data_IF_690550039835
#
_entry.id   IF_690550039835
#
_cell.length_a   1.000
_cell.length_b   1.000
_cell.length_c   1.000
_cell.angle_alpha   90.00
_cell.angle_beta   90.00
_cell.angle_gamma   90.00
#
_symmetry.space_group_name_H-M   'P 1'
#
loop_
_entity.id
_entity.type
_entity.pdbx_description
1 polymer ?
#
# COMPACT_ATOMS: atom_id res chain seq x y z
N UNK A 1 10.77 -8.00 8.74
CA UNK A 1 10.20 -6.54 8.16
C UNK A 1 9.53 -6.31 9.10
N UNK A 2 9.37 -4.83 8.57
CA UNK A 2 8.64 -3.74 9.18
C UNK A 2 7.67 -3.98 8.04
N UNK A 3 6.09 -3.67 8.14
CA UNK A 3 5.51 -3.45 7.03
C UNK A 3 4.62 -2.53 7.60
N UNK A 4 3.45 -1.36 6.68
CA UNK A 4 2.72 -0.73 7.36
C UNK A 4 1.68 -0.64 6.10
N UNK A 5 0.23 -0.67 5.97
CA UNK A 5 -0.86 -0.43 4.49
C UNK A 5 -1.94 -0.13 5.44
N UNK A 6 -2.50 1.02 5.26
CA UNK A 6 -3.85 1.72 5.37
C UNK A 6 -4.50 1.91 4.14
N UNK A 7 -5.79 2.48 4.40
CA UNK A 7 -6.87 2.77 3.69
C UNK A 7 -6.43 4.08 3.18
N UNK A 8 -6.90 4.70 1.70
CA UNK A 8 -6.31 5.40 1.43
C UNK A 8 -5.30 5.97 1.20
N UNK A 9 -3.85 5.09 1.85
CA UNK A 9 -2.73 5.34 1.76
C UNK A 9 -1.53 4.83 0.98
N UNK A 10 -0.62 4.56 0.63
CA UNK A 10 0.42 4.25 0.06
C UNK A 10 0.87 3.10 1.20
N UNK A 11 1.09 1.94 1.20
CA UNK A 11 1.68 0.95 1.75
C UNK A 11 3.37 1.08 1.14
N UNK A 12 4.39 0.94 3.15
CA UNK A 12 5.89 0.43 3.13
C UNK A 12 5.91 -0.98 3.48
N UNK A 13 7.28 -1.23 3.10
CA UNK A 13 7.52 -2.67 3.49
C UNK A 13 8.86 -2.42 3.65
N UNK A 14 9.30 -2.43 4.72
CA UNK A 14 11.18 -2.39 4.57
C UNK A 14 11.49 -3.71 5.10
N UNK A 15 12.17 -4.03 4.64
CA UNK A 15 12.78 -5.56 4.20
C UNK A 15 14.17 -5.78 4.15
N UNK A 16 14.39 -6.72 5.42
CA UNK A 16 15.90 -6.93 5.15
C UNK A 16 16.18 -8.17 4.42
N UNK A 17 17.24 -8.28 3.70
CA UNK A 17 17.13 -9.42 2.60
C UNK A 17 18.75 -10.31 2.70
N UNK A 18 18.95 -11.43 2.76
CA UNK A 18 20.09 -12.27 2.59
C UNK A 18 20.40 -12.71 1.18
N UNK A 19 21.48 -12.88 1.17
CA UNK A 19 21.98 -13.60 -0.04
C UNK A 19 23.26 -13.91 -0.62
N UNK A 20 23.93 -15.26 -1.07
CA UNK A 20 25.14 -15.04 -1.01
C UNK A 20 26.09 -14.49 -2.60
N UNK A 21 24.79 -13.91 -2.72
CA UNK A 21 25.88 -13.08 -4.49
C UNK A 21 26.01 -11.48 -3.28
N UNK A 22 26.84 -11.20 -2.99
CA UNK A 22 28.04 -9.88 -2.70
C UNK A 22 27.50 -8.77 -3.62
N UNK A 23 27.52 -9.20 -4.65
CA UNK A 23 27.60 -8.06 -5.91
C UNK A 23 26.00 -7.36 -6.48
N UNK A 24 25.03 -7.73 -5.55
CA UNK A 24 23.51 -6.94 -6.12
C UNK A 24 23.95 -5.79 -6.12
N UNK A 25 23.38 -5.41 -7.14
CA UNK A 25 23.42 -3.39 -7.57
C UNK A 25 22.22 -3.31 -7.38
N UNK A 26 21.85 -1.70 -6.81
CA UNK A 26 20.82 -0.99 -6.79
C UNK A 26 20.12 -0.79 -8.25
N UNK A 27 20.79 -0.41 -9.03
CA UNK A 27 20.43 -0.15 -10.42
C UNK A 27 19.61 -1.60 -10.93
N UNK A 28 20.09 -2.33 -10.89
CA UNK A 28 19.25 -3.82 -11.72
C UNK A 28 18.13 -4.47 -10.13
N UNK A 29 17.89 -4.01 -9.08
CA UNK A 29 16.62 -3.75 -8.46
C UNK A 29 16.05 -2.60 -8.05
N UNK A 30 16.08 -1.83 -8.08
CA UNK A 30 15.34 -0.64 -8.28
C UNK A 30 14.44 -0.89 -9.39
N UNK A 31 12.92 -0.33 -8.77
CA UNK A 31 11.79 -0.54 -9.90
C UNK A 31 11.83 -1.73 -10.32
N UNK A 32 12.11 -3.40 -9.91
CA UNK A 32 11.69 -4.44 -10.42
C UNK A 32 10.78 -4.36 -9.02
N UNK A 33 9.68 -5.59 -9.35
CA UNK A 33 8.71 -6.34 -8.52
C UNK A 33 9.20 -6.97 -7.33
N UNK A 34 9.08 -6.75 -6.57
CA UNK A 34 9.46 -8.10 -5.18
C UNK A 34 7.93 -8.16 -4.37
N UNK A 35 8.04 -9.72 -4.23
CA UNK A 35 7.11 -10.56 -3.64
C UNK A 35 7.77 -10.64 -2.01
N UNK A 36 6.84 -10.88 -1.08
CA UNK A 36 7.07 -11.66 -0.18
C UNK A 36 6.41 -12.74 0.39
N UNK A 37 6.57 -13.83 0.03
CA UNK A 37 5.49 -15.67 0.87
C UNK A 37 6.00 -15.25 2.06
N UNK A 38 4.96 -15.59 2.39
CA UNK A 38 4.87 -15.74 4.23
C UNK A 38 3.74 -16.93 4.26
N UNK A 39 4.80 -17.83 4.99
CA UNK A 39 3.88 -19.13 5.54
C UNK A 39 2.65 -18.86 6.32
N UNK A 40 1.66 -19.42 6.19
CA UNK A 40 0.58 -19.12 7.24
C UNK A 40 -0.15 -20.98 7.75
N UNK A 41 -0.27 -20.99 8.85
CA UNK A 41 -0.85 -22.26 9.10
C UNK A 41 -1.52 -22.79 8.75
N UNK A 42 -2.37 -21.74 8.07
CA UNK A 42 -3.54 -22.19 6.97
C UNK A 42 -3.27 -23.25 5.58
N UNK A 43 -2.11 -23.35 5.40
CA UNK A 43 -1.45 -24.46 4.67
C UNK A 43 -1.22 -23.41 3.21
N UNK A 44 -2.28 -22.19 3.13
CA UNK A 44 -1.66 -21.33 2.37
C UNK A 44 -1.12 -19.77 2.43
N UNK A 45 -0.04 -19.98 1.50
CA UNK A 45 0.98 -18.53 1.63
C UNK A 45 -0.09 -17.31 1.56
N UNK A 46 0.71 -16.35 2.58
CA UNK A 46 0.05 -14.83 2.50
C UNK A 46 1.36 -14.05 1.15
N UNK A 47 0.67 -13.30 0.25
CA UNK A 47 1.82 -12.48 -0.77
C UNK A 47 1.45 -11.34 -0.08
N UNK A 48 2.62 -10.65 -0.44
CA UNK A 48 2.91 -9.16 0.01
C UNK A 48 4.25 -8.77 -1.21
N UNK A 49 3.60 -8.49 -2.44
CA UNK A 49 4.12 -7.22 -3.36
C UNK A 49 3.73 -5.94 -3.48
N UNK A 50 5.24 -5.43 -4.42
CA UNK A 50 5.32 -3.78 -4.52
C UNK A 50 6.55 -3.70 -5.50
N UNK A 51 7.05 -2.35 -5.71
CA UNK A 51 7.86 -2.07 -6.09
C UNK A 51 9.19 -2.05 -5.34
N UNK A 52 10.45 -1.99 -5.47
CA UNK A 52 11.41 -2.25 -5.26
C UNK A 52 12.06 -0.40 -5.53
N UNK A 53 11.73 0.22 -4.06
CA UNK A 53 12.16 2.16 -4.35
C UNK A 53 13.26 2.56 -3.95
N UNK A 54 13.76 1.81 -2.62
CA UNK A 54 15.13 1.73 -2.03
C UNK A 54 15.89 0.48 -1.90
N UNK A 55 17.45 0.69 -2.15
CA UNK A 55 18.24 -0.32 -2.15
C UNK A 55 19.33 -0.25 -1.48
N UNK A 56 19.35 -1.23 -0.27
CA UNK A 56 21.40 -1.01 0.10
C UNK A 56 21.71 -2.13 0.76
N UNK A 57 22.75 -2.24 0.90
CA UNK A 57 23.83 -2.85 1.29
C UNK A 57 24.05 -2.78 2.67
N UNK A 58 24.14 -3.82 3.98
CA UNK A 58 24.19 -3.35 4.93
C UNK A 58 25.13 -4.37 5.62
N UNK A 59 26.03 -4.82 5.07
CA UNK A 59 27.16 -5.27 5.17
C UNK A 59 27.44 -7.46 5.00
N UNK A 60 27.89 -8.26 5.97
CA UNK A 60 27.81 -9.39 5.73
C UNK A 60 27.03 -9.80 6.95
N UNK A 61 26.42 -11.31 6.67
CA UNK A 61 25.35 -11.32 7.71
C UNK A 61 25.85 -12.03 9.22
N UNK A 62 25.62 -11.70 9.95
CA UNK A 62 26.33 -11.76 11.51
C UNK A 62 25.72 -13.41 11.60
N UNK A 63 24.49 -13.93 11.38
CA UNK A 63 24.21 -15.07 11.79
C UNK A 63 24.44 -16.30 10.48
N UNK A 64 24.53 -16.30 9.27
CA UNK A 64 25.72 -17.13 8.47
C UNK A 64 26.57 -16.75 7.57
N UNK A 65 27.79 -17.47 7.96
CA UNK A 65 28.54 -17.57 6.45
C UNK A 65 28.19 -17.34 5.40
N UNK A 66 29.34 -16.88 4.51
CA UNK A 66 28.93 -16.79 3.36
C UNK A 66 27.39 -16.03 2.49
N UNK A 67 26.83 -14.98 3.39
CA UNK A 67 25.82 -14.44 3.32
C UNK A 67 26.29 -13.23 3.73
N UNK A 68 25.14 -12.27 2.69
CA UNK A 68 25.40 -10.83 2.47
C UNK A 68 23.83 -10.35 3.03
N UNK A 69 24.37 -8.81 3.87
CA UNK A 69 22.54 -8.69 4.06
C UNK A 69 22.51 -7.19 3.31
N UNK A 70 21.26 -7.22 2.77
CA UNK A 70 20.37 -5.86 2.14
C UNK A 70 19.64 -5.71 3.08
N UNK A 71 19.05 -4.02 2.79
CA UNK A 71 17.98 -3.51 3.01
C UNK A 71 17.02 -3.20 1.71
N UNK A 72 15.94 -3.26 1.39
CA UNK A 72 15.32 -2.83 1.03
C UNK A 72 13.67 -2.05 0.93
N UNK A 73 13.44 -1.02 0.65
CA UNK A 73 11.87 -0.42 0.52
C UNK A 73 11.22 -0.62 -0.74
N UNK A 74 9.75 -1.66 -0.49
CA UNK A 74 8.60 -1.86 -1.32
C UNK A 74 7.63 -1.30 -0.86
N UNK A 75 7.13 -0.20 -1.87
CA UNK A 75 5.87 0.69 -2.19
C UNK A 75 5.20 -0.03 -3.34
N UNK A 76 3.94 0.69 -3.62
CA UNK A 76 2.59 0.27 -4.75
C UNK A 76 3.36 1.22 -5.64
N UNK A 77 3.29 0.94 -6.89
CA UNK A 77 3.38 2.27 -7.92
C UNK A 77 2.99 2.95 -8.31
N UNK A 78 1.71 3.10 -7.22
CA UNK A 78 0.81 4.45 -7.21
C UNK A 78 2.01 5.36 -6.68
N UNK A 79 2.99 5.09 -5.71
CA UNK A 79 4.56 6.12 -5.44
C UNK A 79 4.91 6.21 -6.57
N UNK A 80 4.71 6.38 -7.52
CA UNK A 80 5.75 7.08 -8.63
C UNK A 80 4.72 8.30 -9.04
N UNK A 81 3.25 8.34 -8.71
CA UNK A 81 2.32 9.58 -8.85
C UNK A 81 2.47 10.45 -7.68
N UNK A 82 4.08 10.41 -6.63
CA UNK A 82 4.20 11.53 -5.98
C UNK A 82 5.82 11.80 -6.06
N UNK A 83 6.52 11.31 -7.09
CA UNK A 83 7.78 11.84 -7.67
C UNK A 83 7.53 12.77 -8.83
N UNK A 84 6.29 13.31 -9.11
CA UNK A 84 5.67 13.88 -10.67
C UNK A 84 5.33 15.29 -9.65
N UNK A 85 5.13 16.83 -10.85
CA UNK A 85 4.66 17.53 -9.95
C UNK A 85 4.11 18.10 -11.41
N UNK A 86 2.47 18.73 -11.52
CA UNK A 86 1.85 18.48 -13.24
C UNK A 86 1.45 20.20 -12.39
N UNK A 87 1.00 20.30 -13.80
CA UNK A 87 -0.09 21.38 -14.24
C UNK A 87 -1.06 20.96 -15.54
N UNK A 88 -2.46 20.60 -15.31
CA UNK A 88 -3.21 19.96 -16.52
C UNK A 88 -4.52 20.12 -16.00
N UNK A 89 -4.90 20.46 -16.99
CA UNK A 89 -6.68 20.70 -17.11
C UNK A 89 -7.44 19.66 -17.66
N UNK A 90 -8.37 19.26 -17.08
CA UNK A 90 -9.21 18.49 -16.98
C UNK A 90 -11.40 18.84 -17.58
N UNK A 91 -11.39 18.85 -18.66
CA UNK A 91 -12.55 19.36 -19.19
C UNK A 91 -13.72 18.31 -19.37
N UNK A 92 -14.50 18.46 -18.78
CA UNK A 92 -16.06 17.80 -18.90
C UNK A 92 -15.97 16.12 -18.72
N UNK A 93 -15.34 16.02 -17.49
CA UNK A 93 -15.13 14.73 -16.68
C UNK A 93 -14.99 14.52 -15.63
N UNK A 94 -15.58 13.26 -15.66
CA UNK A 94 -15.86 12.60 -13.74
C UNK A 94 -14.40 12.00 -13.16
N UNK A 95 -14.54 12.25 -11.62
CA UNK A 95 -13.28 12.06 -11.17
C UNK A 95 -13.22 10.64 -10.91
N UNK A 96 -14.12 9.31 -12.02
CA UNK A 96 -13.17 8.52 -12.19
C UNK A 96 -12.16 8.54 -13.54
N UNK A 97 -12.93 9.23 -14.27
CA UNK A 97 -12.31 9.64 -15.95
C UNK A 97 -10.73 10.09 -15.44
N UNK A 98 -11.16 10.79 -14.68
CA UNK A 98 -9.74 11.76 -14.39
C UNK A 98 -8.57 10.77 -13.53
N UNK A 99 -9.06 9.57 -12.79
CA UNK A 99 -8.13 8.67 -11.98
C UNK A 99 -7.98 8.17 -13.36
N UNK A 100 -8.78 7.14 -14.51
CA UNK A 100 -8.37 6.35 -15.32
C UNK A 100 -6.95 7.33 -16.37
N UNK A 101 -7.57 8.34 -16.46
CA UNK A 101 -6.26 9.31 -17.36
C UNK A 101 -4.69 9.22 -16.57
N UNK A 102 -5.06 9.22 -15.16
CA UNK A 102 -3.80 9.58 -14.83
C UNK A 102 -3.41 8.55 -13.99
N UNK A 103 -3.83 7.54 -13.83
CA UNK A 103 -3.14 5.50 -13.37
C UNK A 103 -2.96 5.26 -14.90
N UNK A 104 -3.62 4.96 -15.79
CA UNK A 104 -3.51 4.25 -16.74
C UNK A 104 -1.82 4.23 -17.90
N UNK A 105 -1.31 5.44 -17.92
CA UNK A 105 0.22 5.56 -18.55
C UNK A 105 0.86 4.52 -17.90
N UNK A 106 0.66 4.61 -16.70
CA UNK A 106 2.10 3.63 -15.96
C UNK A 106 1.61 2.29 -15.87
N UNK A 107 0.52 1.60 -16.91
CA UNK A 107 0.47 0.15 -17.36
C UNK A 107 0.28 -0.94 -15.84
N UNK A 108 -0.03 -0.60 -14.92
CA UNK A 108 -0.34 -0.89 -13.84
C UNK A 108 -1.66 -1.35 -13.47
N UNK A 109 -2.09 -2.68 -13.18
CA UNK A 109 -3.33 -3.36 -12.79
C UNK A 109 -3.83 -2.39 -11.70
N UNK A 110 -5.33 -2.02 -11.98
CA UNK A 110 -6.11 -1.25 -10.70
C UNK A 110 -7.79 -1.73 -11.73
N UNK A 111 -8.09 -1.63 -10.48
CA UNK A 111 -9.82 -1.54 -9.88
C UNK A 111 -10.96 -0.68 -9.90
N UNK A 112 -11.70 -1.08 -10.46
CA UNK A 112 -13.14 0.60 -9.85
C UNK A 112 -14.25 -0.41 -9.57
N UNK A 113 -13.95 -0.29 -7.99
CA UNK A 113 -15.81 -1.04 -7.74
C UNK A 113 -16.58 0.10 -7.18
N UNK A 114 -16.23 1.67 -7.49
CA UNK A 114 -17.37 2.71 -7.45
C UNK A 114 -18.81 1.69 -7.68
N UNK A 115 -20.02 1.99 -6.77
CA UNK A 115 -21.31 2.10 -7.15
C UNK A 115 -22.24 3.18 -7.13
N UNK A 116 -21.55 4.56 -7.05
CA UNK A 116 -22.32 5.60 -7.21
C UNK A 116 -22.25 6.33 -8.40
N UNK A 117 -22.84 6.96 -9.26
CA UNK A 117 -22.59 7.96 -10.36
C UNK A 117 -22.06 9.24 -9.69
N UNK A 118 -21.07 9.72 -10.62
CA UNK A 118 -19.96 10.96 -10.22
C UNK A 118 -20.52 11.88 -11.22
N UNK A 119 -20.80 13.41 -10.65
CA UNK A 119 -20.81 14.45 -11.64
C UNK A 119 -20.16 14.72 -12.30
N UNK A 120 -20.07 14.45 -13.71
CA UNK A 120 -19.10 15.14 -14.58
C UNK A 120 -18.68 17.27 -14.74
N UNK A 121 -17.38 17.42 -14.48
CA UNK A 121 -16.99 18.32 -13.96
C UNK A 121 -16.81 19.43 -15.38
N UNK A 122 -17.54 19.98 -15.36
CA UNK A 122 -16.94 21.12 -16.75
C UNK A 122 -15.94 21.93 -16.62
N UNK A 123 -14.84 21.63 -15.50
CA UNK A 123 -13.61 22.08 -15.44
C UNK A 123 -12.41 21.67 -13.90
N UNK A 124 -11.81 21.13 -13.93
CA UNK A 124 -10.76 20.38 -12.72
C UNK A 124 -9.30 20.76 -13.57
N UNK A 125 -8.94 21.15 -12.78
CA UNK A 125 -7.32 21.74 -12.83
C UNK A 125 -6.35 20.88 -11.80
N UNK A 126 -5.48 20.07 -12.07
CA UNK A 126 -4.43 20.07 -11.44
C UNK A 126 -3.46 20.99 -10.99
N UNK A 127 -3.15 21.97 -10.32
CA UNK A 127 -1.94 23.12 -10.81
C UNK A 127 -0.81 22.94 -9.75
N UNK A 128 0.32 22.78 -10.28
CA UNK A 128 1.81 22.81 -9.13
C UNK A 128 1.91 21.84 -8.38
N UNK A 129 0.93 20.08 -8.09
CA UNK A 129 0.80 19.51 -7.28
C UNK A 129 0.95 18.10 -7.78
N UNK A 130 1.30 17.03 -7.18
CA UNK A 130 2.32 15.49 -7.37
C UNK A 130 0.26 15.25 -7.89
N UNK A 131 0.49 14.47 -8.49
CA UNK A 131 -0.60 13.46 -9.26
C UNK A 131 -0.98 12.59 -7.96
N UNK A 132 -0.18 11.96 -6.67
CA UNK A 132 -0.46 11.77 -5.67
C UNK A 132 -1.78 11.96 -4.64
N UNK A 133 -1.30 13.57 -4.51
CA UNK A 133 -2.16 14.89 -3.62
C UNK A 133 -3.41 14.75 -4.81
N UNK A 134 -3.45 15.40 -6.03
CA UNK A 134 -4.09 15.60 -6.62
C UNK A 134 -5.19 14.86 -6.88
N UNK A 135 -5.01 13.25 -6.86
CA UNK A 135 -5.83 12.14 -7.16
C UNK A 135 -7.11 12.11 -5.48
N UNK A 136 -5.81 12.15 -4.27
CA UNK A 136 -6.64 11.86 -2.99
C UNK A 136 -7.33 13.38 -2.93
N UNK A 137 -7.13 14.24 -2.76
CA UNK A 137 -7.96 15.35 -3.40
C UNK A 137 -9.22 15.70 -3.59
N UNK A 138 -9.29 14.32 -4.95
CA UNK A 138 -10.61 14.12 -5.67
C UNK A 138 -11.50 13.36 -4.98
N UNK A 139 -10.87 12.04 -4.31
CA UNK A 139 -11.26 10.87 -4.30
C UNK A 139 -11.90 11.61 -2.58
N UNK A 140 -11.14 11.67 -1.65
CA UNK A 140 -11.88 12.48 -0.62
C UNK A 140 -13.13 13.38 -0.91
N UNK A 141 -13.16 14.57 -1.48
CA UNK A 141 -13.96 15.19 -2.15
C UNK A 141 -15.25 14.46 -2.46
N UNK A 142 -15.31 13.41 -3.36
CA UNK A 142 -16.45 12.26 -3.58
C UNK A 142 -16.29 11.18 -2.76
N UNK A 143 -16.36 11.08 -1.59
CA UNK A 143 -16.16 10.07 -0.68
C UNK A 143 -15.71 8.92 -1.35
N UNK A 144 -14.55 8.67 -2.00
CA UNK A 144 -14.12 7.65 -2.40
C UNK A 144 -12.58 7.35 -1.47
N UNK A 145 -12.50 6.09 -1.53
CA UNK A 145 -11.54 5.45 -1.02
C UNK A 145 -10.50 3.73 -2.02
N UNK A 146 -9.14 4.19 -1.11
CA UNK A 146 -8.96 2.74 -2.44
C UNK A 146 -7.61 1.88 -0.56
N UNK A 147 -8.08 0.72 -1.70
CA UNK A 147 -6.87 -0.16 -1.01
C UNK A 147 -5.77 -1.07 -1.47
N UNK A 148 -5.07 -1.62 -1.60
CA UNK A 148 -4.35 -2.76 -2.61
C UNK A 148 -4.63 -3.79 -2.08
N UNK A 149 -4.49 -4.77 -3.25
CA UNK A 149 -4.69 -6.21 -2.86
C UNK A 149 -3.44 -6.63 -3.52
N UNK A 150 -2.75 -7.81 -3.16
CA UNK A 150 -1.60 -8.45 -2.84
C UNK A 150 -1.58 -10.18 -3.94
N UNK A 151 -0.85 -10.48 -4.93
CA UNK A 151 -0.54 -11.49 -4.65
C UNK A 151 0.61 -12.33 -5.16
N UNK A 152 0.89 -13.67 -5.71
CA UNK A 152 2.06 -13.35 -6.29
C UNK A 152 2.28 -13.33 -7.24
N UNK A 153 3.46 -12.01 -7.61
CA UNK A 153 3.94 -11.36 -8.86
C UNK A 153 3.43 -10.04 -9.24
N UNK A 154 2.25 -9.82 -7.92
CA UNK A 154 1.49 -8.62 -8.45
C UNK A 154 0.70 -8.19 -7.40
N UNK A 155 0.53 -6.73 -7.21
CA UNK A 155 -0.50 -6.04 -6.37
C UNK A 155 -1.56 -5.11 -7.16
N UNK A 156 -2.46 -5.09 -7.41
CA UNK A 156 -3.58 -3.78 -7.68
C UNK A 156 -4.07 -3.09 -6.63
N UNK A 157 -4.73 -1.76 -6.70
CA UNK A 157 -5.05 -0.93 -6.62
C UNK A 157 -6.84 -0.72 -6.80
N UNK A 158 -7.45 -1.12 -5.98
CA UNK A 158 -9.16 -1.26 -5.82
C UNK A 158 -9.57 0.17 -5.13
N UNK A 159 -10.46 1.03 -6.30
CA UNK A 159 -10.77 2.35 -6.01
C UNK A 159 -12.42 1.94 -5.93
N UNK A 160 -12.99 1.89 -4.86
CA UNK A 160 -14.12 1.94 -4.13
C UNK A 160 -14.95 3.13 -3.17
N UNK A 161 -16.62 3.10 -3.51
CA UNK A 161 -16.80 4.18 -2.72
C UNK A 161 -18.30 3.23 -1.50
N UNK A 162 -17.75 1.69 -1.29
CA UNK A 162 -18.89 1.11 -1.13
C UNK A 162 -18.26 -0.05 0.35
N UNK A 163 -18.16 0.43 1.48
CA UNK A 163 -17.14 -0.98 2.10
C UNK A 163 -17.89 -2.17 2.08
N UNK A 164 -19.20 -2.21 1.68
CA UNK A 164 -20.04 -4.12 1.54
C UNK A 164 -19.08 -4.15 0.25
N UNK A 165 -18.41 -3.72 -0.44
CA UNK A 165 -17.37 -4.53 -1.91
C UNK A 165 -15.73 -4.72 -1.13
N UNK A 166 -15.78 -4.52 0.54
CA UNK A 166 -15.11 -5.01 0.73
C UNK A 166 -14.94 -6.80 1.19
N UNK A 167 -13.99 -7.52 0.57
CA UNK A 167 -14.19 -9.23 1.11
C UNK A 167 -13.84 -9.35 2.52
N UNK A 168 -14.67 -10.00 3.15
CA UNK A 168 -14.67 -10.72 4.72
C UNK A 168 -13.07 -11.16 4.72
N UNK A 169 -12.59 -10.92 6.23
CA UNK A 169 -11.37 -11.58 6.65
C UNK A 169 -12.20 -12.79 6.84
N UNK A 170 -10.80 -14.51 6.62
CA UNK A 170 -11.32 -15.34 6.58
C UNK A 170 -11.43 -15.89 8.30
N UNK A 171 -10.52 -15.17 8.95
CA UNK A 171 -11.09 -15.52 10.33
C UNK A 171 -11.75 -14.02 10.96
N UNK A 172 -13.12 -13.94 11.40
CA UNK A 172 -13.58 -12.88 11.48
C UNK A 172 -13.35 -11.98 13.05
N UNK A 173 -13.12 -13.64 13.98
CA UNK A 173 -12.49 -13.63 15.09
C UNK A 173 -11.41 -13.14 15.52
N UNK A 174 -9.76 -12.65 15.34
CA UNK A 174 -8.88 -12.52 15.63
C UNK A 174 -8.57 -12.19 17.54
N UNK A 175 -7.97 -13.68 18.33
CA UNK A 175 -7.88 -13.52 19.61
C UNK A 175 -6.91 -12.51 20.48
N UNK A 176 -7.36 -11.85 21.26
CA UNK A 176 -6.44 -11.30 22.28
C UNK A 176 -5.39 -11.84 22.50
N UNK A 177 -4.02 -11.53 22.57
CA UNK A 177 -3.00 -12.39 23.61
C UNK A 177 -1.91 -11.52 23.74
N UNK A 178 -2.15 -10.69 25.63
CA UNK A 178 -1.37 -9.73 25.61
C UNK A 178 -0.16 -10.38 25.78
N UNK A 179 1.33 -10.34 25.95
CA UNK A 179 2.67 -10.72 26.03
C UNK A 179 2.81 -11.18 27.32
N UNK A 180 2.11 -10.61 28.23
CA UNK A 180 2.44 -11.04 29.91
C UNK A 180 1.48 -11.65 30.50
N UNK A 181 0.72 -13.18 29.39
CA UNK A 181 -0.43 -13.72 30.38
C UNK A 181 -0.02 -15.21 29.81
N UNK A 182 1.10 -15.91 28.90
CA UNK A 182 1.28 -17.18 28.52
C UNK A 182 2.61 -17.39 28.82
N UNK A 183 2.90 -18.46 28.36
CA UNK A 183 4.19 -19.30 28.21
C UNK A 183 3.65 -20.05 26.90
N UNK A 184 4.47 -19.28 25.62
CA UNK A 184 3.91 -19.94 24.27
C UNK A 184 2.52 -19.25 23.62
N UNK A 185 3.28 -18.60 22.63
CA UNK A 185 1.75 -17.82 21.82
C UNK A 185 1.80 -18.74 20.62
N UNK A 186 -0.07 -18.56 20.58
CA UNK A 186 -1.09 -19.53 20.19
C UNK A 186 -0.10 -19.62 18.82
N UNK A 187 -0.35 -20.79 17.93
CA UNK A 187 0.12 -20.68 16.65
C UNK A 187 -1.08 -20.22 15.82
N UNK A 188 -1.38 -19.08 15.96
CA UNK A 188 -2.47 -18.38 14.90
C UNK A 188 -2.62 -16.83 15.22
N UNK A 189 -3.07 -16.23 13.92
CA UNK A 189 -2.81 -14.95 13.99
C UNK A 189 -3.60 -14.55 15.60
N UNK A 190 -3.21 -13.32 16.21
CA UNK A 190 -3.96 -12.83 17.10
C UNK A 190 -2.94 -11.41 17.67
N UNK A 191 -4.18 -10.52 18.08
CA UNK A 191 -3.48 -9.04 18.97
C UNK A 191 -2.83 -8.97 20.26
N UNK A 192 -1.22 -8.39 19.70
CA UNK A 192 -1.35 -8.28 21.00
C UNK A 192 -0.66 -7.21 21.89
N UNK A 193 -1.25 -6.30 21.17
CA UNK A 193 -1.04 -4.79 21.70
C UNK A 193 -2.86 -4.49 21.05
N UNK A 194 -3.85 -3.74 21.78
CA UNK A 194 -4.84 -3.22 21.71
C UNK A 194 -4.96 -1.88 22.70
N UNK A 195 -4.36 -0.46 22.44
CA UNK A 195 -4.71 0.97 23.05
C UNK A 195 -5.61 1.60 22.56
N UNK A 196 -6.24 1.86 23.74
CA UNK A 196 -7.45 3.03 22.95
C UNK A 196 -6.98 4.66 23.25
N UNK A 197 -7.18 4.97 22.27
CA UNK A 197 -6.49 6.77 22.70
C UNK A 197 -7.60 7.83 22.33
N UNK A 198 -7.84 8.55 23.39
CA UNK A 198 -8.50 9.74 22.98
C UNK A 198 -7.91 11.16 22.99
N UNK A 199 -8.19 12.14 21.90
CA UNK A 199 -7.78 13.42 21.40
C UNK A 199 -8.74 14.14 21.42
N UNK A 200 -8.52 15.45 21.66
CA UNK A 200 -9.52 16.68 21.13
C UNK A 200 -8.95 17.18 19.65
N UNK A 201 -10.55 17.03 19.33
CA UNK A 201 -10.93 17.55 17.60
C UNK A 201 -11.64 18.11 17.71
N UNK A 202 -11.49 19.36 16.50
CA UNK A 202 -12.12 20.32 15.86
C UNK A 202 -13.83 19.66 16.01
N UNK A 203 -15.07 20.49 16.97
CA UNK A 203 -15.89 19.52 16.57
C UNK A 203 -16.70 20.48 15.78
N UNK A 204 -16.61 21.63 15.33
CA UNK A 204 -17.23 22.33 14.39
C UNK A 204 -16.10 22.63 13.19
N UNK A 205 -17.08 22.80 11.76
CA UNK A 205 -15.92 23.21 10.52
C UNK A 205 -16.90 24.36 10.19
N UNK A 206 -16.65 25.37 9.96
CA UNK A 206 -16.90 26.34 9.30
C UNK A 206 -16.79 26.79 8.07
N UNK A 207 -17.84 26.59 6.93
CA UNK A 207 -17.23 26.95 5.38
C UNK A 207 -17.61 28.30 5.30
#
# INVERSE_FOLDING_TARGET
MLGTEFVSNLFEFNITLVSKDSNLQGKDIIGQPITLEIDTEAGSPRYLNGLVTDFGYIGEDEDEEDYHAYTCTARPFMWYLTQNTDSRVFVDKSVLDIANEVLSPFGFPFQVKCQKSYRTRGFCVQYQENSFNFLNRLFEQEGIYYYFTHSNGSHELVISDDVGTLEAIPSPNIPYHSKNTAPGAPNIAYIDVWEERDALKSSQFVT
#
